data_IF_336261223872
#
_entry.id   IF_336261223872
#
_cell.length_a   1.000
_cell.length_b   1.000
_cell.length_c   1.000
_cell.angle_alpha   90.00
_cell.angle_beta   90.00
_cell.angle_gamma   90.00
#
_symmetry.space_group_name_H-M   'P 1'
#
loop_
_entity.id
_entity.type
_entity.pdbx_description
1 polymer ?
#
# COMPACT_ATOMS: atom_id res chain seq x y z
N UNK A 1 -32.14 15.24 8.64
CA UNK A 1 -30.88 15.65 8.72
C UNK A 1 -30.02 14.57 8.08
N UNK A 2 -29.75 14.06 6.36
CA UNK A 2 -29.23 13.27 6.13
C UNK A 2 -27.65 13.26 6.23
N UNK A 3 -27.60 12.11 7.44
CA UNK A 3 -26.08 12.03 7.35
C UNK A 3 -25.10 10.96 5.90
N UNK A 4 -24.96 12.31 5.62
CA UNK A 4 -23.62 11.88 4.31
C UNK A 4 -22.53 10.78 4.78
N UNK A 5 -23.36 9.43 4.47
CA UNK A 5 -22.20 8.15 4.37
C UNK A 5 -21.25 8.95 3.18
N UNK A 6 -20.40 8.99 3.93
CA UNK A 6 -18.52 9.06 3.19
C UNK A 6 -18.86 7.82 2.74
N UNK A 7 -19.11 7.75 1.74
CA UNK A 7 -18.66 6.76 1.02
C UNK A 7 -17.21 6.09 0.84
N UNK A 8 -16.94 5.40 1.77
CA UNK A 8 -15.09 5.23 1.74
C UNK A 8 -15.14 4.05 0.96
N UNK A 9 -15.34 4.94 -0.85
CA UNK A 9 -14.89 3.42 -1.62
C UNK A 9 -13.37 3.04 -1.50
N UNK A 10 -13.23 1.96 -1.03
CA UNK A 10 -11.88 1.10 -1.40
C UNK A 10 -12.09 0.18 -2.62
N UNK A 11 -11.07 0.80 -3.73
CA UNK A 11 -11.00 -0.05 -4.61
C UNK A 11 -9.63 -0.52 -4.18
N UNK A 12 -9.95 -1.95 -4.23
CA UNK A 12 -9.34 -3.56 -4.13
C UNK A 12 -8.82 -3.67 -5.28
N UNK A 13 -7.19 -4.08 -5.55
CA UNK A 13 -6.34 -4.47 -6.78
C UNK A 13 -5.58 -5.81 -6.65
N UNK A 14 -5.78 -6.72 -7.20
CA UNK A 14 -4.91 -8.37 -6.79
C UNK A 14 -4.23 -7.72 -8.33
N UNK A 15 -2.51 -7.64 -7.65
CA UNK A 15 -1.34 -7.41 -8.80
C UNK A 15 -0.30 -8.63 -8.80
N UNK A 16 -0.12 -9.15 -9.93
CA UNK A 16 1.13 -10.00 -9.87
C UNK A 16 2.53 -9.49 -9.55
N UNK A 17 3.41 -9.57 -8.62
CA UNK A 17 4.46 -9.15 -8.33
C UNK A 17 5.61 -9.24 -9.59
N UNK A 18 5.31 -10.05 -10.14
CA UNK A 18 6.34 -10.29 -11.61
C UNK A 18 5.83 -9.33 -12.55
N UNK A 19 4.48 -9.11 -12.79
CA UNK A 19 4.18 -8.24 -14.35
C UNK A 19 4.69 -6.86 -13.61
N UNK A 20 4.92 -6.43 -12.17
CA UNK A 20 5.77 -5.08 -11.62
C UNK A 20 7.02 -5.38 -11.64
N UNK A 21 7.56 -6.60 -12.31
CA UNK A 21 9.25 -6.53 -12.54
C UNK A 21 9.81 -6.73 -10.67
N UNK A 22 8.89 -7.22 -10.02
CA UNK A 22 9.71 -7.55 -8.55
C UNK A 22 10.52 -8.78 -8.37
N UNK A 23 11.57 -8.62 -7.93
CA UNK A 23 12.54 -9.92 -7.33
C UNK A 23 11.85 -10.69 -6.78
N UNK A 24 10.71 -11.44 -7.53
CA UNK A 24 10.00 -12.48 -6.07
C UNK A 24 9.57 -13.69 -7.19
N UNK A 25 9.24 -14.72 -6.36
CA UNK A 25 8.47 -15.96 -7.48
C UNK A 25 7.42 -15.52 -8.71
N UNK A 26 7.32 -16.10 -9.45
CA UNK A 26 6.28 -15.77 -10.82
C UNK A 26 4.73 -15.86 -9.42
N UNK A 27 4.52 -16.91 -8.95
CA UNK A 27 3.72 -16.85 -8.04
C UNK A 27 2.60 -16.04 -7.05
N UNK A 28 3.57 -15.08 -7.02
CA UNK A 28 3.09 -14.02 -5.67
C UNK A 28 2.72 -12.82 -6.30
N UNK A 29 1.29 -13.07 -5.59
CA UNK A 29 0.63 -11.69 -5.83
C UNK A 29 0.55 -10.98 -4.65
N UNK A 30 -0.24 -9.68 -4.65
CA UNK A 30 -0.25 -8.90 -3.62
C UNK A 30 -1.74 -7.82 -3.90
N UNK A 31 -2.42 -7.82 -2.45
CA UNK A 31 -3.91 -7.43 -2.83
C UNK A 31 -3.35 -6.16 -2.85
N UNK A 32 -3.43 -4.97 -3.07
CA UNK A 32 -3.63 -3.31 -2.79
C UNK A 32 -4.98 -2.59 -2.73
N UNK A 33 -5.02 -2.55 -1.46
CA UNK A 33 -6.75 -1.46 -1.37
C UNK A 33 -5.90 0.22 -1.03
N UNK A 34 -6.31 0.64 -1.90
CA UNK A 34 -6.20 2.32 -1.85
C UNK A 34 -7.74 2.76 -1.02
N UNK A 35 -7.66 3.48 -0.10
CA UNK A 35 -8.21 4.22 0.79
C UNK A 35 -8.31 5.90 1.06
N UNK A 36 -9.19 6.69 0.48
CA UNK A 36 -8.81 8.20 1.01
C UNK A 36 -8.93 8.72 2.05
N UNK A 37 -8.50 9.33 3.06
CA UNK A 37 -8.50 9.77 4.44
C UNK A 37 -8.97 11.10 4.85
N UNK A 38 -8.49 11.83 3.53
CA UNK A 38 -9.13 12.84 3.25
C UNK A 38 -8.65 13.84 1.81
N UNK A 39 -9.28 14.51 1.93
CA UNK A 39 -8.51 15.97 0.75
C UNK A 39 -7.04 15.60 0.45
N UNK A 40 -6.64 15.34 0.31
CA UNK A 40 -4.80 15.12 -0.38
C UNK A 40 -4.27 14.03 0.08
N UNK A 41 -5.05 12.89 0.86
CA UNK A 41 -4.48 12.44 2.13
C UNK A 41 -5.10 10.68 1.60
N UNK A 42 -3.94 9.99 1.18
CA UNK A 42 -4.25 8.33 0.73
C UNK A 42 -3.86 7.31 1.32
N UNK A 43 -4.22 6.65 1.67
CA UNK A 43 -3.79 5.24 2.36
C UNK A 43 -3.94 3.88 1.47
N UNK A 44 -2.51 3.72 1.29
CA UNK A 44 -2.60 2.33 0.46
C UNK A 44 -1.69 1.02 1.53
N UNK A 45 -2.54 0.20 1.30
CA UNK A 45 -3.20 -1.05 2.24
C UNK A 45 -2.47 -2.35 1.24
N UNK A 46 -0.83 -2.98 1.28
CA UNK A 46 -0.36 -4.16 0.87
C UNK A 46 -0.28 -5.29 1.28
N UNK A 47 -1.61 -6.03 0.68
CA UNK A 47 -1.29 -7.46 1.63
C UNK A 47 -0.79 -8.24 0.67
N UNK A 48 0.12 -9.14 1.40
CA UNK A 48 0.99 -10.60 0.91
C UNK A 48 1.44 -11.25 1.74
N UNK A 49 0.91 -12.16 1.39
CA UNK A 49 1.02 -13.65 2.57
C UNK A 49 0.91 -13.75 3.94
N UNK A 50 -0.61 -13.16 4.27
CA UNK A 50 -0.88 -12.72 5.28
C UNK A 50 -0.63 -11.53 6.07
N UNK A 51 0.59 -11.15 5.77
CA UNK A 51 1.34 -9.44 5.79
C UNK A 51 0.64 -8.32 5.18
N UNK A 52 0.07 -6.96 6.30
CA UNK A 52 -0.64 -5.88 5.31
C UNK A 52 0.32 -5.16 5.81
N UNK A 53 1.13 -3.90 4.51
CA UNK A 53 1.67 -3.19 4.77
C UNK A 53 0.96 -1.54 4.65
N UNK A 54 1.42 -0.87 5.54
CA UNK A 54 0.13 -0.10 5.64
C UNK A 54 1.03 1.10 5.02
N UNK A 55 1.06 1.86 3.99
CA UNK A 55 1.47 3.14 3.46
C UNK A 55 0.78 4.21 3.39
N UNK A 56 0.87 5.27 4.10
CA UNK A 56 0.35 6.84 4.43
C UNK A 56 0.91 8.10 3.58
N UNK A 57 0.23 8.51 2.61
CA UNK A 57 0.27 9.47 1.66
C UNK A 57 0.28 9.27 0.18
N UNK A 58 0.54 10.73 -0.86
CA UNK A 58 0.26 10.59 -2.29
C UNK A 58 1.02 12.13 -2.32
N UNK A 59 2.02 12.13 -3.22
CA UNK A 59 3.18 11.31 -4.02
C UNK A 59 3.98 10.77 -3.08
N UNK A 60 3.99 11.23 -2.20
CA UNK A 60 5.49 10.58 -1.20
C UNK A 60 4.86 9.90 -0.36
N UNK A 61 4.94 8.67 -0.08
CA UNK A 61 4.12 7.50 0.99
C UNK A 61 5.19 7.08 2.19
N UNK A 62 4.83 7.12 3.13
CA UNK A 62 5.06 6.14 4.47
C UNK A 62 4.99 5.16 4.87
N UNK A 63 5.74 4.38 4.79
CA UNK A 63 5.35 2.97 5.18
C UNK A 63 5.44 2.72 6.72
N UNK A 64 4.30 3.09 7.44
CA UNK A 64 3.64 3.28 8.57
C UNK A 64 3.28 2.19 9.85
N UNK A 65 3.28 0.99 8.93
CA UNK A 65 2.46 -0.32 9.54
C UNK A 65 3.21 -1.53 9.19
N UNK A 66 3.51 -2.61 9.62
CA UNK A 66 2.79 -3.53 8.93
C UNK A 66 2.27 -4.62 10.09
N UNK A 67 0.82 -5.24 9.36
CA UNK A 67 -0.13 -5.98 10.13
C UNK A 67 0.48 -6.97 10.79
N UNK A 68 0.39 -7.74 12.13
CA UNK A 68 1.06 -9.04 12.52
C UNK A 68 2.34 -8.64 12.32
N UNK A 69 3.17 -7.33 12.56
CA UNK A 69 4.12 -7.31 13.52
C UNK A 69 4.25 -6.18 14.05
N UNK A 70 4.64 -5.95 15.35
CA UNK A 70 4.83 -4.76 16.52
C UNK A 70 5.91 -3.61 16.12
N UNK A 71 6.56 -4.37 14.76
CA UNK A 71 7.54 -3.44 14.50
C UNK A 71 7.91 -2.99 12.60
N UNK A 72 8.65 -1.77 12.67
CA UNK A 72 8.54 -1.79 11.01
C UNK A 72 10.14 -2.29 10.37
N UNK A 73 9.76 -2.61 9.76
CA UNK A 73 10.92 -3.25 8.69
C UNK A 73 12.48 -2.65 8.84
N UNK A 74 13.49 -2.43 8.37
CA UNK A 74 14.70 -1.99 8.77
C UNK A 74 14.57 -1.48 7.74
N UNK A 75 14.44 -1.92 5.87
CA UNK A 75 13.70 -0.95 5.23
C UNK A 75 12.94 -1.18 4.56
N UNK A 76 12.40 -0.18 3.64
CA UNK A 76 10.86 -0.41 2.93
C UNK A 76 11.47 -1.82 1.94
N UNK A 77 10.52 -3.02 1.96
CA UNK A 77 10.93 -3.92 0.60
C UNK A 77 10.68 -3.26 -0.62
N UNK A 78 11.73 -3.93 -1.70
CA UNK A 78 12.08 -3.29 -2.71
C UNK A 78 10.73 -4.17 -3.39
N UNK A 79 10.03 -4.48 -3.60
CA UNK A 79 8.64 -4.87 -4.50
C UNK A 79 7.70 -4.09 -3.79
N UNK A 80 8.02 -3.20 -2.93
CA UNK A 80 6.63 -2.10 -2.77
C UNK A 80 6.50 -1.12 -3.78
N UNK A 81 7.84 -0.40 -3.99
CA UNK A 81 8.45 0.63 -4.87
C UNK A 81 7.35 0.43 -5.93
N UNK A 82 7.74 -0.81 -6.87
CA UNK A 82 6.73 -0.97 -8.24
C UNK A 82 5.48 -1.08 -8.35
N UNK A 83 5.24 -1.68 -7.23
CA UNK A 83 3.84 -1.57 -6.94
C UNK A 83 3.16 -0.78 -6.66
N UNK A 84 3.46 0.10 -5.75
CA UNK A 84 2.71 1.87 -5.24
C UNK A 84 3.12 2.88 -6.63
N UNK A 85 3.93 2.48 -7.24
CA UNK A 85 4.33 2.98 -9.18
C UNK A 85 2.96 3.10 -9.38
N UNK A 86 2.32 2.57 -9.65
CA UNK A 86 1.22 2.25 -10.31
C UNK A 86 -0.21 2.47 -9.89
N UNK A 87 -0.23 3.06 -8.80
CA UNK A 87 -1.07 4.02 -8.20
C UNK A 87 -0.65 5.62 -8.09
N UNK A 88 0.32 5.98 -8.59
CA UNK A 88 1.16 7.40 -8.95
C UNK A 88 1.63 7.98 -7.14
N UNK A 89 2.47 6.55 -6.57
CA UNK A 89 3.13 7.25 -5.71
C UNK A 89 4.73 7.14 -6.18
N UNK A 90 5.78 8.48 -5.99
CA UNK A 90 6.47 8.49 -6.92
C UNK A 90 7.77 7.54 -5.76
N UNK A 91 8.09 8.07 -4.69
CA UNK A 91 8.77 7.46 -3.32
C UNK A 91 8.04 7.21 -2.83
N UNK A 92 8.57 6.05 -1.76
CA UNK A 92 8.49 5.24 -0.84
C UNK A 92 9.69 5.06 0.55
N UNK A 93 9.00 5.86 1.57
CA UNK A 93 10.80 5.86 2.83
C UNK A 93 9.58 5.28 4.00
N UNK A 94 10.77 4.84 4.78
CA UNK A 94 9.71 4.19 6.42
C UNK A 94 9.34 5.11 7.20
N UNK A 95 8.32 5.19 7.56
CA UNK A 95 7.36 6.14 8.81
C UNK A 95 8.47 5.65 9.69
N UNK A 96 9.13 7.59 10.57
CA UNK A 96 10.22 7.25 11.53
C UNK A 96 8.72 8.12 12.95
#
# INVERSE_FOLDING_TARGET
MSVTELNTQSDSVEISLADVGADVPPSVTCEVTLRAVGIGHQVLEIHRRGETFILEGAPFAELTGVAGRDELPERVPDWIEPVVELFGVGEVELGR
#
